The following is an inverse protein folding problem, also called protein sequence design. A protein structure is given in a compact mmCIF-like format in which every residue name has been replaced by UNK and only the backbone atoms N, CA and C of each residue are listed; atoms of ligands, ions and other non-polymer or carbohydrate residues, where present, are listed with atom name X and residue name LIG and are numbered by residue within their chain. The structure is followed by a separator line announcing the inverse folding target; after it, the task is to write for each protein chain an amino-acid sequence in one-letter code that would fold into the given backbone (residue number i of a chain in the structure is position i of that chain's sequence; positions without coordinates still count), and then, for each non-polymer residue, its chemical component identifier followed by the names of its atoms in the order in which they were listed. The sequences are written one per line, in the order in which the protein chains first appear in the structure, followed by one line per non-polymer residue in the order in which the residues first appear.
data_IF_187131466776
#
_entry.id   IF_187131466776
#
_cell.length_a   1.000
_cell.length_b   1.000
_cell.length_c   1.000
_cell.angle_alpha   90.00
_cell.angle_beta   90.00
_cell.angle_gamma   90.00
#
_symmetry.space_group_name_H-M   'P 1'
#
loop_
_entity.id
_entity.type
_entity.pdbx_description
1 polymer ?
#
# COMPACT_ATOMS: atom_id res chain seq x y z
N UNK A 1 -0.79 38.79 10.13
CA UNK A 1 0.07 38.18 8.92
C UNK A 1 1.02 37.33 9.58
N UNK A 2 2.30 37.63 10.45
CA UNK A 2 3.03 36.35 11.32
C UNK A 2 2.24 35.28 11.91
N UNK A 3 1.05 35.10 12.37
CA UNK A 3 0.05 34.44 13.12
C UNK A 3 -0.58 33.07 12.07
N UNK A 4 -0.64 33.48 10.82
CA UNK A 4 -1.29 33.11 9.60
C UNK A 4 -0.12 32.05 8.61
N UNK A 5 0.94 32.66 8.97
CA UNK A 5 2.19 31.94 8.33
C UNK A 5 2.81 31.49 9.16
N UNK A 6 2.40 31.41 10.74
CA UNK A 6 3.03 30.16 11.40
C UNK A 6 2.01 28.91 11.60
N UNK A 7 0.45 29.24 11.61
CA UNK A 7 -0.71 28.66 11.16
C UNK A 7 -0.60 27.60 9.51
N UNK A 8 -0.42 27.99 8.99
CA UNK A 8 -0.07 27.78 7.90
C UNK A 8 1.45 26.76 7.45
N UNK A 9 2.06 26.96 8.37
CA UNK A 9 3.43 26.02 8.38
C UNK A 9 3.03 25.04 8.96
N UNK A 10 2.58 25.21 10.45
CA UNK A 10 2.19 24.19 11.03
C UNK A 10 1.27 23.05 10.65
N UNK A 11 0.22 23.80 9.37
CA UNK A 11 -0.66 22.62 8.84
C UNK A 11 0.08 21.93 7.89
N UNK A 12 1.04 22.69 7.43
CA UNK A 12 1.34 22.04 6.51
C UNK A 12 2.58 20.88 7.21
N UNK A 13 3.18 21.16 8.19
CA UNK A 13 3.79 20.43 8.52
C UNK A 13 3.07 19.15 8.97
N UNK A 14 2.03 19.06 9.88
CA UNK A 14 0.74 18.06 10.73
C UNK A 14 0.49 17.06 8.94
N UNK A 15 0.00 17.80 7.74
CA UNK A 15 -0.14 17.12 6.86
C UNK A 15 0.75 16.17 5.71
N UNK A 16 1.90 17.22 5.92
CA UNK A 16 2.92 15.91 5.23
C UNK A 16 3.64 14.96 6.30
N UNK A 17 3.31 15.21 7.72
CA UNK A 17 3.64 13.81 8.73
C UNK A 17 2.66 12.40 8.59
N UNK A 18 1.50 13.41 8.02
CA UNK A 18 0.12 11.88 8.04
C UNK A 18 0.50 11.43 6.92
N UNK A 19 0.97 12.41 5.78
CA UNK A 19 1.11 11.89 4.49
C UNK A 19 2.21 11.12 4.41
N UNK A 20 3.29 11.45 4.93
CA UNK A 20 4.89 10.51 4.69
C UNK A 20 4.35 9.31 5.62
N UNK A 21 3.44 8.99 6.65
CA UNK A 21 3.70 8.10 7.48
C UNK A 21 2.00 6.93 6.85
N UNK A 22 1.54 7.60 6.10
CA UNK A 22 0.65 6.82 5.40
C UNK A 22 1.32 6.21 4.11
N UNK A 23 1.95 6.82 3.40
CA UNK A 23 3.10 6.73 2.26
C UNK A 23 4.58 6.17 2.80
N UNK A 24 4.40 5.89 4.04
CA UNK A 24 5.61 4.74 4.53
C UNK A 24 5.25 3.48 4.01
N UNK A 25 6.14 2.98 2.73
CA UNK A 25 6.15 1.58 2.21
C UNK A 25 6.84 0.89 3.21
N UNK A 26 6.32 -0.09 3.94
CA UNK A 26 7.27 -1.13 4.25
C UNK A 26 7.97 -1.85 3.43
N UNK A 27 9.07 -1.59 3.26
CA UNK A 27 9.94 -1.80 2.23
C UNK A 27 9.90 -3.45 1.91
N UNK A 28 8.94 -4.03 1.18
CA UNK A 28 8.92 -5.75 1.14
C UNK A 28 10.29 -5.82 0.85
N UNK A 29 11.27 -5.42 0.52
CA UNK A 29 13.17 -6.12 0.63
C UNK A 29 13.27 -6.07 2.15
N UNK A 30 12.86 -5.60 3.48
CA UNK A 30 12.93 -5.01 4.60
C UNK A 30 11.88 -6.55 5.52
N UNK A 31 10.83 -6.88 4.56
CA UNK A 31 10.03 -7.96 5.51
C UNK A 31 10.82 -9.24 4.56
N UNK A 32 11.35 -9.70 5.97
CA UNK A 32 12.15 -11.33 5.58
C UNK A 32 11.16 -12.40 5.60
N UNK A 33 11.31 -12.35 3.90
CA UNK A 33 10.40 -13.16 3.34
C UNK A 33 10.16 -14.67 4.18
N UNK A 34 11.05 -14.83 4.85
CA UNK A 34 10.76 -16.18 5.65
C UNK A 34 9.92 -15.67 7.12
N UNK A 35 9.54 -14.98 7.23
CA UNK A 35 9.10 -14.54 8.87
C UNK A 35 7.48 -13.67 8.13
N UNK A 36 6.93 -13.79 6.53
CA UNK A 36 5.38 -14.27 5.87
C UNK A 36 4.86 -15.23 6.41
N UNK A 37 3.65 -15.38 7.07
CA UNK A 37 3.29 -17.08 7.19
C UNK A 37 2.90 -17.20 5.54
N UNK A 38 2.74 -18.30 5.02
CA UNK A 38 2.88 -19.44 3.90
C UNK A 38 1.78 -18.46 3.61
N UNK A 39 0.31 -17.99 4.01
CA UNK A 39 -0.79 -17.98 3.11
C UNK A 39 -0.22 -16.35 2.79
N UNK A 40 0.27 -15.57 3.59
CA UNK A 40 0.24 -13.93 3.23
C UNK A 40 1.35 -13.98 1.75
N UNK A 41 1.95 -15.07 2.07
CA UNK A 41 3.51 -15.09 0.91
C UNK A 41 2.22 -15.48 -0.39
N UNK A 42 1.58 -16.24 -0.47
CA UNK A 42 1.09 -16.90 -1.90
C UNK A 42 -0.34 -15.84 -2.16
N UNK A 43 -0.88 -14.96 -1.09
CA UNK A 43 -1.14 -13.77 -1.52
C UNK A 43 -0.52 -12.75 -2.44
N UNK A 44 0.50 -12.71 -1.76
CA UNK A 44 1.64 -11.10 -2.52
C UNK A 44 1.55 -12.06 -4.02
N UNK A 45 2.13 -13.53 -3.94
CA UNK A 45 1.93 -13.79 -5.43
C UNK A 45 0.87 -13.67 -6.70
N UNK A 46 -0.09 -14.27 -5.92
CA UNK A 46 -1.58 -14.00 -6.60
C UNK A 46 -1.73 -12.51 -6.82
N UNK A 47 -1.87 -11.18 -5.68
CA UNK A 47 -1.97 -10.40 -6.29
C UNK A 47 -0.89 -9.96 -7.61
N UNK A 48 0.49 -10.11 -7.05
CA UNK A 48 1.74 -10.02 -8.07
C UNK A 48 0.82 -10.23 -9.89
N UNK A 49 0.78 -11.44 -9.50
CA UNK A 49 -0.29 -12.55 -11.25
C UNK A 49 -0.68 -11.25 -11.58
N UNK A 50 -2.19 -11.25 -10.97
CA UNK A 50 -3.15 -10.29 -10.81
C UNK A 50 -3.18 -8.78 -11.54
N UNK A 51 -2.07 -8.49 -10.90
CA UNK A 51 -1.85 -7.15 -11.52
C UNK A 51 -0.54 -7.11 -12.93
N UNK A 52 -0.17 -7.87 -13.02
CA UNK A 52 0.73 -8.05 -13.99
C UNK A 52 -0.38 -8.83 -15.23
N UNK A 53 -1.52 -9.68 -14.96
CA UNK A 53 -2.87 -10.05 -16.00
C UNK A 53 -3.75 -8.70 -16.46
N UNK A 54 -3.87 -7.74 -15.46
CA UNK A 54 -4.32 -6.23 -15.16
C UNK A 54 -3.90 -5.42 -16.61
N UNK A 55 -2.20 -5.76 -16.28
CA UNK A 55 -1.75 -4.84 -17.01
C UNK A 55 -1.67 -5.52 -18.56
N UNK A 56 -1.29 -6.38 -18.74
CA UNK A 56 -0.79 -7.30 -20.30
C UNK A 56 -2.49 -7.36 -20.77
N UNK A 57 -3.55 -7.50 -20.32
CA UNK A 57 -4.96 -7.52 -20.77
C UNK A 57 -6.12 -6.72 -19.67
N UNK A 58 -5.74 -4.79 -20.64
CA UNK A 58 -6.71 -4.59 -19.37
C UNK A 58 -8.24 -4.14 -19.67
N UNK A 59 -9.34 -5.48 -18.99
CA UNK A 59 -10.65 -5.74 -18.70
C UNK A 59 -11.01 -5.62 -17.82
N UNK A 60 -12.08 -5.24 -17.40
CA UNK A 60 -12.85 -4.54 -16.12
C UNK A 60 -12.46 -5.39 -15.03
N UNK A 61 -12.96 -6.70 -15.68
CA UNK A 61 -12.86 -8.32 -14.32
C UNK A 61 -11.61 -8.56 -14.36
N UNK A 62 -10.20 -8.46 -15.17
CA UNK A 62 -8.65 -8.36 -14.46
C UNK A 62 -8.65 -7.43 -13.50
N UNK A 63 -8.66 -6.08 -13.41
CA UNK A 63 -8.69 -4.89 -12.66
C UNK A 63 -9.82 -5.25 -11.52
N UNK A 64 -10.55 -5.92 -11.28
CA UNK A 64 -11.11 -6.21 -10.52
C UNK A 64 -10.86 -6.93 -9.55
N UNK A 65 -10.00 -7.86 -10.23
CA UNK A 65 -8.99 -9.14 -9.21
C UNK A 65 -8.41 -8.51 -9.09
N UNK A 66 -7.42 -7.70 -9.36
CA UNK A 66 -5.81 -7.50 -9.09
C UNK A 66 -6.68 -6.33 -7.73
N UNK A 67 -7.59 -5.75 -7.59
CA UNK A 67 -8.22 -4.66 -6.86
C UNK A 67 -8.65 -5.52 -5.66
N UNK A 68 -9.12 -6.42 -5.12
CA UNK A 68 -9.53 -7.55 -4.71
C UNK A 68 -8.13 -8.09 -3.64
N UNK A 69 -7.62 -8.45 -4.93
CA UNK A 69 -6.33 -9.02 -3.86
C UNK A 69 -5.83 -7.79 -3.62
N UNK A 70 -5.48 -6.27 -4.21
CA UNK A 70 -4.54 -5.47 -3.56
C UNK A 70 -5.22 -5.55 -1.89
N UNK A 71 -6.50 -5.31 -1.57
CA UNK A 71 -6.97 -5.64 -0.47
C UNK A 71 -6.98 -6.56 0.65
N UNK A 72 -6.52 -7.89 0.17
CA UNK A 72 -6.57 -8.77 0.67
C UNK A 72 -5.45 -8.85 1.58
N UNK A 73 -4.25 -8.30 0.66
CA UNK A 73 -2.89 -8.08 0.76
C UNK A 73 -2.80 -6.78 2.45
N UNK A 74 -3.80 -6.27 1.68
CA UNK A 74 -3.44 -4.65 2.24
C UNK A 74 -4.20 -5.20 3.97
N UNK A 75 -5.18 -6.09 4.41
CA UNK A 75 -5.64 -6.43 5.63
C UNK A 75 -4.69 -7.60 5.91
N UNK A 76 -4.46 -8.51 5.61
CA UNK A 76 -3.39 -9.47 5.97
C UNK A 76 -2.14 -8.96 6.72
N UNK A 77 -1.31 -7.97 5.81
CA UNK A 77 -0.23 -7.59 6.02
C UNK A 77 -0.54 -6.45 7.33
N UNK A 78 -1.32 -5.82 7.69
CA UNK A 78 -2.22 -5.02 8.88
C UNK A 78 -2.59 -6.20 10.20
N UNK A 79 -2.62 -7.14 10.10
CA UNK A 79 -2.57 -8.41 11.20
C UNK A 79 -0.93 -9.15 11.43
N UNK A 80 0.06 -9.00 10.43
CA UNK A 80 1.00 -9.21 10.98
C UNK A 80 2.30 -8.35 11.58
#
# INVERSE_FOLDING_TARGET
MIDEIDSAIRALTNHIRIVVKRCSRVDPASVDRRKLPADAFELLKAKNAALCHAYAYPTGENRSIARTLQRCVRVRMMEV
#
